data_IF_581223248453
#
_entry.id   IF_581223248453
#
_cell.length_a   1.000
_cell.length_b   1.000
_cell.length_c   1.000
_cell.angle_alpha   90.00
_cell.angle_beta   90.00
_cell.angle_gamma   90.00
#
_symmetry.space_group_name_H-M   'P 1'
#
loop_
_entity.id
_entity.type
_entity.pdbx_description
1 polymer ?
#
# COMPACT_ATOMS: atom_id res chain seq x y z
N UNK A 1 52.03 30.16 -48.73
CA UNK A 1 53.43 29.33 -48.87
C UNK A 1 51.97 27.91 -48.31
N UNK A 2 52.97 26.44 -49.37
CA UNK A 2 52.35 25.16 -49.15
C UNK A 2 52.35 24.48 -48.33
N UNK A 3 51.79 23.74 -47.78
CA UNK A 3 51.87 22.17 -47.27
C UNK A 3 51.70 22.18 -45.84
N UNK A 4 51.27 20.93 -45.03
CA UNK A 4 50.68 20.08 -45.54
C UNK A 4 49.88 19.09 -44.09
N UNK A 5 48.91 19.26 -44.53
CA UNK A 5 47.98 17.83 -43.72
C UNK A 5 48.71 16.84 -42.81
N UNK A 6 47.35 16.80 -41.37
CA UNK A 6 47.50 15.69 -40.59
C UNK A 6 45.98 15.48 -40.19
N UNK A 7 45.33 14.17 -40.83
CA UNK A 7 44.33 13.52 -40.29
C UNK A 7 44.26 13.31 -39.39
N UNK A 8 42.70 13.08 -38.95
CA UNK A 8 42.38 11.73 -37.99
C UNK A 8 40.60 11.98 -38.04
N UNK A 9 40.07 11.13 -39.42
CA UNK A 9 38.50 10.48 -38.60
C UNK A 9 37.35 11.30 -38.04
N UNK A 10 36.77 11.26 -38.44
CA UNK A 10 35.33 12.03 -38.85
C UNK A 10 34.16 10.80 -38.44
N UNK A 11 33.38 10.48 -36.99
CA UNK A 11 31.96 9.61 -37.30
C UNK A 11 32.04 8.51 -37.04
N UNK A 12 31.40 8.32 -35.49
CA UNK A 12 30.24 7.80 -34.79
C UNK A 12 30.56 6.19 -35.48
N UNK A 13 30.82 5.80 -34.13
CA UNK A 13 29.64 4.92 -33.45
C UNK A 13 29.57 5.28 -31.99
N UNK A 14 28.84 6.16 -31.52
CA UNK A 14 28.23 5.73 -30.15
C UNK A 14 27.69 4.50 -29.71
N UNK A 15 28.30 3.61 -29.24
CA UNK A 15 28.02 2.88 -28.07
C UNK A 15 27.28 3.13 -26.77
N UNK A 16 26.60 3.70 -27.22
CA UNK A 16 25.38 4.43 -25.54
C UNK A 16 25.42 2.58 -25.52
N UNK A 17 26.79 2.07 -24.40
CA UNK A 17 26.77 1.47 -23.40
C UNK A 17 25.71 2.33 -22.43
N UNK A 18 24.56 1.61 -22.56
CA UNK A 18 23.64 1.67 -21.33
C UNK A 18 24.15 1.21 -20.27
N UNK A 19 24.80 1.78 -19.20
CA UNK A 19 24.64 1.51 -18.09
C UNK A 19 24.02 0.24 -17.46
N UNK A 20 23.72 -0.63 -17.33
CA UNK A 20 22.58 -1.19 -17.06
C UNK A 20 22.54 -1.16 -15.89
N UNK A 21 21.39 -0.14 -15.14
CA UNK A 21 21.41 -0.54 -13.55
C UNK A 21 20.73 -1.47 -13.33
N UNK A 22 22.10 -2.78 -13.03
CA UNK A 22 21.80 -4.02 -12.34
C UNK A 22 21.33 -3.22 -10.81
N UNK A 23 20.14 -3.01 -10.37
CA UNK A 23 19.80 -2.82 -8.72
C UNK A 23 19.64 -4.34 -8.91
N UNK A 24 20.66 -4.84 -8.18
CA UNK A 24 20.73 -6.29 -7.65
C UNK A 24 19.88 -5.57 -6.32
N UNK A 25 18.42 -5.79 -6.05
CA UNK A 25 18.36 -6.74 -4.93
C UNK A 25 16.89 -7.71 -5.11
N UNK A 26 17.40 -8.91 -5.14
CA UNK A 26 16.58 -10.37 -4.60
C UNK A 26 15.38 -9.28 -3.74
N UNK A 27 14.35 -9.43 -3.46
CA UNK A 27 13.09 -9.74 -2.96
C UNK A 27 12.30 -10.73 -3.13
N UNK A 28 12.67 -11.69 -2.86
CA UNK A 28 11.21 -13.30 -3.36
C UNK A 28 10.16 -12.27 -2.47
N UNK A 29 9.12 -12.68 -2.43
CA UNK A 29 8.02 -12.63 -2.42
C UNK A 29 8.03 -13.03 -0.97
N UNK A 30 8.14 -12.57 -0.43
CA UNK A 30 7.97 -13.49 1.35
C UNK A 30 6.54 -13.11 1.41
N UNK A 31 5.96 -13.96 0.96
CA UNK A 31 4.60 -13.93 1.39
C UNK A 31 4.48 -14.22 2.70
N UNK A 32 4.08 -13.07 3.52
CA UNK A 32 4.43 -13.11 4.82
C UNK A 32 2.86 -13.57 5.04
N UNK A 33 2.66 -14.66 5.41
CA UNK A 33 1.55 -15.86 5.88
C UNK A 33 1.33 -15.77 7.87
N UNK A 34 1.62 -14.48 7.81
CA UNK A 34 2.13 -14.13 9.51
C UNK A 34 0.88 -13.35 10.14
N UNK A 35 -0.30 -13.61 10.03
CA UNK A 35 -1.13 -12.34 10.56
C UNK A 35 -2.41 -13.28 10.35
N UNK A 36 -3.21 -13.81 9.80
CA UNK A 36 -4.32 -14.18 9.37
C UNK A 36 -4.63 -15.52 10.50
N UNK A 37 -6.06 -15.70 10.48
CA UNK A 37 -6.81 -16.17 11.38
C UNK A 37 -7.61 -17.65 10.10
N UNK A 38 -7.00 -18.38 9.90
CA UNK A 38 -7.16 -19.20 8.70
C UNK A 38 -6.76 -18.46 7.53
N UNK A 39 -8.26 -18.51 7.34
CA UNK A 39 -8.67 -18.14 5.63
C UNK A 39 -9.34 -16.62 6.04
N UNK A 40 -8.83 -15.85 7.03
CA UNK A 40 -9.66 -14.51 7.44
C UNK A 40 -8.36 -14.00 7.98
N UNK A 41 -8.28 -12.60 7.04
CA UNK A 41 -7.15 -11.59 7.02
C UNK A 41 -8.06 -10.44 6.88
N UNK A 42 -7.10 -9.22 7.81
CA UNK A 42 -7.77 -8.36 8.07
C UNK A 42 -7.49 -7.16 6.80
N UNK A 43 -8.48 -6.49 5.98
CA UNK A 43 -8.77 -6.09 4.97
C UNK A 43 -9.49 -4.25 5.39
N UNK A 44 -9.03 -3.85 4.13
CA UNK A 44 -9.21 -2.61 4.10
C UNK A 44 -9.97 -1.94 2.46
N UNK A 45 -11.05 -1.85 2.92
CA UNK A 45 -12.02 -0.85 1.34
C UNK A 45 -12.03 0.76 1.61
N UNK A 46 -11.56 1.06 0.32
CA UNK A 46 -11.94 2.69 0.02
C UNK A 46 -13.47 2.32 -0.61
N UNK A 47 -15.23 2.81 -0.20
CA UNK A 47 -16.45 2.93 -0.31
C UNK A 47 -16.15 4.52 -1.25
N UNK A 48 -15.56 5.47 -0.44
CA UNK A 48 -15.52 6.68 -0.58
C UNK A 48 -15.18 7.06 -1.74
N UNK A 49 -15.34 9.00 -1.43
CA UNK A 49 -14.91 9.48 -2.95
C UNK A 49 -13.55 10.23 -3.28
N UNK A 50 -12.65 9.90 -1.40
CA UNK A 50 -11.17 10.42 -1.41
C UNK A 50 -10.03 9.53 -1.11
N UNK A 51 -9.39 9.53 -1.50
CA UNK A 51 -7.81 8.51 -1.73
C UNK A 51 -8.05 8.20 0.02
N UNK A 52 -7.50 7.01 0.35
CA UNK A 52 -7.17 6.62 1.53
C UNK A 52 -5.69 5.61 1.56
N UNK A 53 -4.93 5.57 3.07
CA UNK A 53 -3.96 4.63 2.66
C UNK A 53 -4.68 3.27 3.70
N UNK A 54 -4.07 2.01 3.22
CA UNK A 54 -3.87 1.38 4.21
C UNK A 54 -2.50 0.74 4.89
N UNK A 55 -2.36 0.05 5.77
CA UNK A 55 -1.37 0.40 6.83
C UNK A 55 -1.29 -1.40 7.18
N UNK A 56 -0.20 -2.11 6.73
CA UNK A 56 0.66 -3.38 6.72
C UNK A 56 0.35 -3.54 8.40
N UNK A 57 1.23 -3.22 8.96
CA UNK A 57 1.57 -3.36 10.48
C UNK A 57 0.92 -2.19 11.54
N UNK A 58 0.31 -2.65 12.24
CA UNK A 58 -0.33 -1.83 13.60
C UNK A 58 0.04 -2.09 14.78
N UNK A 59 0.35 -1.52 15.52
CA UNK A 59 0.24 -1.24 17.17
C UNK A 59 -0.09 -0.99 17.79
N UNK A 60 -0.23 -0.51 19.35
CA UNK A 60 -1.15 -0.12 20.07
C UNK A 60 -1.36 1.32 19.93
N UNK A 61 0.19 2.45 19.63
CA UNK A 61 0.55 3.20 19.56
C UNK A 61 0.48 3.95 18.19
N UNK A 62 0.39 3.14 17.01
CA UNK A 62 0.27 3.27 15.53
C UNK A 62 0.29 2.62 14.71
N UNK A 63 0.80 3.04 13.51
CA UNK A 63 1.47 2.37 12.55
C UNK A 63 3.20 1.92 12.88
N UNK A 64 3.35 0.69 12.71
CA UNK A 64 4.98 1.07 13.21
C UNK A 64 5.66 0.95 12.13
N UNK A 65 6.84 1.83 12.32
CA UNK A 65 8.35 2.10 11.63
C UNK A 65 8.63 1.37 10.87
N UNK A 66 8.48 2.14 9.67
CA UNK A 66 8.89 0.79 8.42
C UNK A 66 7.67 0.13 7.33
N UNK A 67 6.67 0.33 8.48
CA UNK A 67 5.64 -0.58 7.73
C UNK A 67 5.08 -0.02 6.15
N UNK A 68 4.68 -1.43 5.72
CA UNK A 68 4.27 -1.18 4.31
C UNK A 68 2.72 -0.23 4.32
N UNK A 69 2.91 0.53 3.13
CA UNK A 69 1.71 1.72 3.04
C UNK A 69 1.29 1.57 1.75
N UNK A 70 -0.24 1.27 1.32
CA UNK A 70 -1.18 1.31 0.11
C UNK A 70 -1.72 2.30 0.29
N UNK A 71 -1.81 2.84 -1.13
CA UNK A 71 -2.66 3.96 -1.37
C UNK A 71 -3.76 3.54 -2.18
N UNK A 72 -5.09 3.05 -1.49
CA UNK A 72 -6.45 3.30 -2.00
C UNK A 72 -7.33 4.07 -2.61
N UNK A 73 -7.38 4.32 -3.93
CA UNK A 73 -8.24 4.71 -4.67
C UNK A 73 -9.85 4.67 -4.32
N UNK A 74 -10.57 5.45 -4.86
CA UNK A 74 -12.13 4.79 -4.85
C UNK A 74 -12.38 3.48 -5.26
N UNK A 75 -13.20 2.60 -4.66
CA UNK A 75 -13.54 1.18 -5.16
C UNK A 75 -12.50 0.10 -5.01
N UNK A 76 -10.89 0.53 -4.68
CA UNK A 76 -10.25 -0.03 -4.39
C UNK A 76 -10.07 -0.71 -3.20
N UNK A 77 -9.31 -2.23 -3.05
CA UNK A 77 -9.83 -2.76 -1.64
C UNK A 77 -8.03 -3.52 -1.38
N UNK A 78 -7.91 -3.78 -0.28
CA UNK A 78 -6.32 -4.69 0.26
C UNK A 78 -6.99 -5.80 -0.53
N UNK A 79 -5.61 -6.95 -0.84
CA UNK A 79 -5.52 -8.31 -1.23
C UNK A 79 -5.88 -8.84 0.06
N UNK A 80 -6.87 -10.00 0.26
CA UNK A 80 -7.88 -10.82 1.15
C UNK A 80 -6.91 -11.28 1.57
N UNK A 81 -5.70 -12.00 1.30
CA UNK A 81 -4.95 -12.86 1.46
C UNK A 81 -3.62 -12.32 2.50
N UNK A 82 -3.87 -11.01 2.41
CA UNK A 82 -2.75 -10.26 3.25
C UNK A 82 -3.84 -9.68 4.12
N UNK A 83 -2.91 -9.64 5.55
CA UNK A 83 -3.10 -9.40 6.69
C UNK A 83 -2.80 -7.54 6.78
N UNK A 84 -3.87 -6.81 6.71
CA UNK A 84 -3.87 -5.42 6.76
C UNK A 84 -4.02 -4.84 8.41
N UNK A 85 -3.40 -4.09 9.16
CA UNK A 85 -3.44 -3.78 10.03
C UNK A 85 -4.52 -2.48 10.77
N UNK A 86 -4.52 -1.92 9.55
CA UNK A 86 -5.05 -0.56 9.51
C UNK A 86 -5.22 0.79 8.70
N UNK A 87 -6.11 1.38 9.01
CA UNK A 87 -5.88 2.42 7.57
C UNK A 87 -5.89 3.87 8.25
N UNK A 88 -5.43 5.13 7.33
CA UNK A 88 -5.52 6.46 7.55
C UNK A 88 -5.59 6.85 6.32
N UNK A 89 -7.30 8.15 6.83
CA UNK A 89 -8.23 8.66 6.09
C UNK A 89 -7.22 10.42 5.85
N UNK A 90 -7.47 11.16 4.84
CA UNK A 90 -7.23 12.41 4.52
C UNK A 90 -8.33 13.36 5.27
N UNK A 91 -9.97 13.18 5.46
CA UNK A 91 -10.53 13.84 5.41
C UNK A 91 -11.69 13.16 6.57
N UNK A 92 -12.13 14.25 7.11
CA UNK A 92 -13.49 13.40 8.46
C UNK A 92 -13.83 12.13 7.09
N UNK A 93 -14.05 11.26 8.50
CA UNK A 93 -14.16 9.67 7.47
C UNK A 93 -15.00 9.30 8.16
N UNK A 94 -16.39 8.65 7.92
CA UNK A 94 -17.21 7.89 8.51
C UNK A 94 -17.52 6.30 7.42
N UNK A 95 -17.41 5.22 7.87
CA UNK A 95 -17.66 3.77 7.81
C UNK A 95 -18.45 2.86 8.57
N UNK A 96 -17.89 1.52 8.25
CA UNK A 96 -18.47 0.13 9.16
C UNK A 96 -17.00 -0.71 9.16
N UNK A 97 -16.81 -1.40 9.93
CA UNK A 97 -16.11 -2.72 10.43
C UNK A 97 -17.14 -3.95 10.29
N UNK A 98 -16.76 -4.99 9.43
CA UNK A 98 -16.84 -6.04 9.80
C UNK A 98 -15.86 -7.19 10.56
N UNK A 99 -16.71 -7.70 12.00
CA UNK A 99 -15.85 -8.45 12.50
C UNK A 99 -16.32 -9.54 12.64
N UNK A 100 -15.92 -11.05 12.00
CA UNK A 100 -16.22 -12.33 12.45
C UNK A 100 -15.79 -12.61 13.80
N UNK A 101 -16.73 -12.99 13.91
CA UNK A 101 -16.97 -13.66 15.42
C UNK A 101 -17.95 -15.45 15.44
N UNK A 102 -16.78 -16.24 16.34
CA UNK A 102 -17.27 -17.32 16.57
C UNK A 102 -18.78 -17.52 17.18
N UNK A 103 -19.39 -18.58 16.31
CA UNK A 103 -18.80 -19.81 15.49
C UNK A 103 -19.37 -19.36 14.28
N UNK A 104 -18.99 -18.30 13.79
CA UNK A 104 -18.98 -17.91 12.12
C UNK A 104 -20.21 -17.05 11.86
N UNK A 105 -20.13 -15.78 12.06
CA UNK A 105 -21.22 -14.72 11.60
C UNK A 105 -20.28 -13.66 11.84
N UNK A 106 -20.71 -12.88 11.15
CA UNK A 106 -20.34 -11.13 10.66
C UNK A 106 -21.13 -10.56 11.42
N UNK A 107 -20.35 -9.14 12.50
CA UNK A 107 -21.01 -8.51 13.36
C UNK A 107 -20.21 -7.22 12.49
N UNK A 108 -21.36 -6.21 12.44
CA UNK A 108 -20.97 -5.27 11.98
C UNK A 108 -21.47 -3.94 12.43
N UNK A 109 -20.24 -2.78 12.69
CA UNK A 109 -20.48 -1.76 13.90
C UNK A 109 -19.60 -0.44 12.95
N UNK A 110 -20.66 0.31 13.24
CA UNK A 110 -20.31 1.49 12.21
C UNK A 110 -18.97 2.89 13.10
N UNK A 111 -18.50 3.26 12.52
CA UNK A 111 -17.09 4.22 13.17
C UNK A 111 -17.19 5.64 12.44
N UNK A 112 -16.88 6.83 13.40
CA UNK A 112 -16.23 7.66 12.82
C UNK A 112 -14.78 8.05 12.67
N UNK A 113 -14.12 8.86 12.13
CA UNK A 113 -13.02 9.05 12.41
C UNK A 113 -12.35 10.41 11.78
N UNK A 114 -11.57 11.50 12.39
CA UNK A 114 -11.28 12.69 12.14
C UNK A 114 -10.15 12.73 11.26
N UNK A 115 -10.47 13.74 10.56
CA UNK A 115 -9.55 14.15 9.67
C UNK A 115 -7.95 13.78 9.66
N UNK A 116 -6.69 13.54 8.91
CA UNK A 116 -5.88 12.67 9.12
C UNK A 116 -5.51 11.99 10.41
N UNK A 117 -6.57 11.40 10.62
CA UNK A 117 -6.00 10.22 11.59
C UNK A 117 -6.09 8.59 11.05
N UNK A 118 -5.66 7.84 11.79
CA UNK A 118 -5.62 6.35 11.23
C UNK A 118 -6.21 5.04 12.12
N UNK A 119 -7.12 4.28 11.76
CA UNK A 119 -7.59 3.45 12.75
C UNK A 119 -7.17 2.09 12.50
N UNK A 120 -6.89 1.64 13.62
CA UNK A 120 -6.85 0.03 13.75
C UNK A 120 -8.07 -0.64 13.50
N UNK A 121 -7.19 -1.98 12.62
CA UNK A 121 -8.09 -3.54 12.75
C UNK A 121 -7.67 -4.16 13.28
N UNK A 122 -8.57 -5.73 13.59
CA UNK A 122 -7.61 -6.76 13.87
C UNK A 122 -7.84 -7.51 12.82
N UNK A 123 -7.14 -8.77 12.53
CA UNK A 123 -6.91 -9.87 12.22
C UNK A 123 -8.08 -10.27 10.95
N UNK A 124 -9.28 -10.35 12.14
CA UNK A 124 -10.43 -11.10 11.82
C UNK A 124 -11.54 -9.77 11.28
N UNK A 125 -11.07 -8.58 10.81
CA UNK A 125 -11.98 -7.47 10.38
C UNK A 125 -12.01 -6.86 9.15
N UNK A 126 -12.69 -6.61 8.45
CA UNK A 126 -12.85 -6.06 7.41
C UNK A 126 -13.13 -4.32 7.29
N UNK A 127 -12.38 -3.00 7.48
CA UNK A 127 -13.20 -2.09 7.18
C UNK A 127 -13.51 -1.65 5.71
N UNK A 128 -14.14 -0.63 6.02
CA UNK A 128 -15.42 -0.16 4.93
C UNK A 128 -15.29 1.27 5.67
N UNK A 129 -14.31 2.38 4.57
CA UNK A 129 -14.51 3.48 5.10
C UNK A 129 -15.79 4.36 3.45
N UNK A 130 -16.63 4.79 4.10
CA UNK A 130 -17.49 4.70 3.15
C UNK A 130 -17.97 6.33 2.80
N UNK A 131 -17.43 7.28 3.42
CA UNK A 131 -17.53 8.64 2.96
C UNK A 131 -16.63 9.79 3.79
N UNK A 132 -16.50 10.51 3.35
CA UNK A 132 -15.42 11.21 3.64
C UNK A 132 -15.63 12.74 3.46
N UNK A 133 -15.96 13.90 4.15
CA UNK A 133 -16.12 15.45 4.13
C UNK A 133 -14.42 16.22 4.20
N UNK A 134 -14.00 16.77 3.38
CA UNK A 134 -13.38 17.79 2.77
C UNK A 134 -14.11 18.65 2.87
#
# INVERSE_FOLDING_TARGET
>A
MKRILAALGLTAAALMSTVGMANASAAGEVEIQGGCVGAICGSVMNESSVYIYAIRDFDANGPKPGTEWRLLNPGQETPRDQDWDGFWVPCNASGRIAAWLPPGFWSWSDFSLPASHWRKISTHEDAHVRSQRC
#
